data_IF_575095794323
#
_entry.id   IF_575095794323
#
_cell.length_a   1.000
_cell.length_b   1.000
_cell.length_c   1.000
_cell.angle_alpha   90.00
_cell.angle_beta   90.00
_cell.angle_gamma   90.00
#
_symmetry.space_group_name_H-M   'P 1'
#
loop_
_entity.id
_entity.type
_entity.pdbx_description
1 polymer ?
#
# COMPACT_ATOMS: atom_id res chain seq x y z
N UNK A 1 12.20 8.16 -19.41
CA UNK A 1 11.88 7.13 -18.30
C UNK A 1 11.67 7.66 -17.22
N UNK A 2 10.44 7.53 -16.61
CA UNK A 2 10.06 8.25 -15.24
C UNK A 2 11.26 7.42 -14.60
N UNK A 3 11.63 8.14 -13.19
CA UNK A 3 12.61 7.86 -12.47
C UNK A 3 11.89 6.32 -11.85
N UNK A 4 12.84 5.19 -12.12
CA UNK A 4 12.41 4.21 -10.99
C UNK A 4 12.16 4.55 -9.68
N UNK A 5 11.39 3.20 -9.10
CA UNK A 5 11.75 3.22 -8.20
C UNK A 5 13.53 2.95 -8.05
N UNK A 6 14.01 2.91 -6.83
CA UNK A 6 15.28 2.39 -6.73
C UNK A 6 15.21 0.90 -6.90
N UNK A 7 16.27 0.30 -7.46
CA UNK A 7 16.43 -0.98 -7.69
C UNK A 7 16.69 -1.58 -5.65
N UNK A 8 16.19 -2.82 -5.60
CA UNK A 8 16.33 -3.76 -4.48
C UNK A 8 17.14 -3.81 -3.98
N UNK A 9 18.90 -3.46 -4.71
CA UNK A 9 20.33 -3.67 -4.33
C UNK A 9 20.97 -2.74 -3.30
N UNK A 10 20.28 -1.35 -4.20
CA UNK A 10 21.06 0.20 -3.31
C UNK A 10 20.09 0.26 -2.16
N UNK A 11 21.20 0.83 -1.37
CA UNK A 11 20.50 1.75 -0.12
C UNK A 11 19.06 2.51 -0.75
N UNK A 12 17.93 2.03 -0.31
CA UNK A 12 16.90 2.45 -0.82
C UNK A 12 15.72 2.95 0.11
N UNK A 13 14.68 3.53 -0.61
CA UNK A 13 13.89 3.78 0.05
C UNK A 13 12.64 3.17 -0.23
N UNK A 14 12.28 3.18 1.13
CA UNK A 14 11.00 2.38 1.21
C UNK A 14 9.88 3.13 1.73
N UNK A 15 8.52 2.92 0.74
CA UNK A 15 7.40 3.68 1.03
C UNK A 15 6.10 2.44 1.71
N UNK A 16 5.46 3.32 3.03
CA UNK A 16 4.67 2.84 3.53
C UNK A 16 3.29 3.62 3.47
N UNK A 17 2.87 3.42 1.66
CA UNK A 17 1.45 4.29 1.91
C UNK A 17 0.30 3.88 2.69
N UNK A 18 0.17 2.77 3.75
CA UNK A 18 -0.75 3.05 4.70
C UNK A 18 -0.10 3.11 6.00
N UNK A 19 -0.71 4.17 7.14
CA UNK A 19 0.14 4.21 8.71
C UNK A 19 -1.48 4.58 8.94
N UNK A 20 -1.34 4.37 10.32
CA UNK A 20 -2.31 5.40 11.22
C UNK A 20 -1.61 5.67 12.87
N UNK A 21 -2.10 6.60 13.28
CA UNK A 21 -1.82 7.02 14.53
C UNK A 21 -3.13 7.99 15.09
N UNK A 22 -4.40 7.56 15.74
CA UNK A 22 -5.55 7.40 16.86
C UNK A 22 -5.07 7.54 17.64
N UNK A 23 -6.39 7.74 18.51
CA UNK A 23 -6.39 7.16 20.28
C UNK A 23 -6.52 5.78 20.64
N UNK A 24 -7.11 5.16 19.23
CA UNK A 24 -7.42 3.48 19.19
C UNK A 24 -6.25 3.00 18.50
N UNK A 25 -6.17 3.33 17.04
CA UNK A 25 -4.94 2.83 16.58
C UNK A 25 -3.58 2.97 16.02
N UNK A 26 -2.19 2.64 16.00
CA UNK A 26 -1.12 3.02 16.30
C UNK A 26 -0.53 1.72 15.25
N UNK A 27 0.44 2.57 14.24
CA UNK A 27 1.19 1.74 13.18
C UNK A 27 2.80 1.51 14.37
N UNK A 28 2.92 0.17 14.06
CA UNK A 28 4.06 0.02 14.54
C UNK A 28 5.25 -0.54 13.19
N UNK A 29 5.93 0.23 12.52
CA UNK A 29 7.19 0.18 11.39
C UNK A 29 8.22 -0.54 11.89
N UNK A 30 8.30 -1.86 11.73
CA UNK A 30 9.60 -2.88 11.63
C UNK A 30 10.87 -2.45 10.95
N UNK A 31 11.79 -2.58 11.15
CA UNK A 31 13.05 -2.21 10.23
C UNK A 31 14.28 -3.56 10.33
N UNK A 32 14.71 -3.48 9.21
CA UNK A 32 15.72 -4.48 9.57
C UNK A 32 16.62 -4.39 8.46
N UNK A 33 18.08 -5.11 8.75
CA UNK A 33 19.31 -4.52 8.01
C UNK A 33 20.04 -5.47 8.17
N UNK A 34 20.10 -5.67 6.76
CA UNK A 34 21.74 -6.65 6.60
C UNK A 34 23.49 -6.38 7.33
N UNK A 35 23.35 -4.71 7.13
CA UNK A 35 24.27 -4.15 7.71
C UNK A 35 24.08 -2.72 8.45
N UNK A 36 25.18 -2.01 9.36
CA UNK A 36 24.34 -1.35 9.89
C UNK A 36 24.19 -0.38 9.46
N UNK A 37 22.60 0.43 9.86
CA UNK A 37 22.03 1.34 9.28
C UNK A 37 21.45 2.66 10.01
N UNK A 38 21.17 3.45 9.18
CA UNK A 38 20.11 4.72 9.71
C UNK A 38 18.86 4.87 8.68
N UNK A 39 17.67 4.02 9.41
CA UNK A 39 16.47 4.28 8.33
C UNK A 39 15.74 5.66 8.83
N UNK A 40 16.01 6.82 8.26
CA UNK A 40 15.29 8.36 8.34
C UNK A 40 14.33 8.45 7.61
N UNK A 41 13.17 8.25 8.35
CA UNK A 41 11.47 8.29 8.16
C UNK A 41 11.09 9.57 8.23
N UNK A 42 10.53 9.79 7.05
CA UNK A 42 9.79 10.94 6.66
C UNK A 42 8.46 10.80 6.64
N UNK A 43 7.18 11.72 7.15
CA UNK A 43 5.76 11.46 6.85
C UNK A 43 5.30 12.59 6.66
N UNK A 44 4.83 13.04 5.40
CA UNK A 44 3.84 14.04 4.59
C UNK A 44 3.09 14.60 5.77
N UNK A 45 2.96 15.76 5.67
CA UNK A 45 1.03 16.14 5.80
C UNK A 45 0.44 16.59 5.11
N UNK A 46 -0.61 16.39 5.35
CA UNK A 46 -2.06 16.70 4.48
C UNK A 46 -2.32 18.46 4.16
N UNK A 47 -1.72 18.69 5.03
CA UNK A 47 -1.77 20.73 4.84
C UNK A 47 -0.64 20.87 4.07
N UNK A 48 -0.63 21.47 2.98
CA UNK A 48 0.63 22.47 2.43
C UNK A 48 0.97 23.16 2.61
N UNK A 49 2.42 23.19 2.87
CA UNK A 49 3.25 24.13 3.67
C UNK A 49 3.56 23.92 5.18
N UNK A 50 2.83 22.95 5.86
CA UNK A 50 3.33 22.38 7.46
C UNK A 50 4.25 21.51 7.33
N UNK A 51 5.62 21.45 8.55
CA UNK A 51 6.80 20.81 8.08
C UNK A 51 6.16 19.51 7.91
N UNK A 52 6.87 18.20 8.09
CA UNK A 52 6.79 17.18 7.40
C UNK A 52 7.55 16.63 8.54
N UNK A 53 6.90 15.43 9.57
CA UNK A 53 6.92 14.46 10.99
C UNK A 53 8.06 13.95 10.23
N UNK A 54 8.86 13.81 11.18
CA UNK A 54 10.52 12.54 10.98
C UNK A 54 11.07 12.40 12.21
N UNK A 55 11.66 10.69 11.80
CA UNK A 55 12.02 9.93 12.90
C UNK A 55 13.41 9.05 11.88
N UNK A 56 14.60 9.09 13.20
CA UNK A 56 15.41 8.38 12.64
C UNK A 56 15.55 7.18 13.29
N UNK A 57 15.63 5.85 12.73
CA UNK A 57 16.10 4.85 14.05
C UNK A 57 17.14 3.91 13.51
N UNK A 58 18.23 3.79 14.30
CA UNK A 58 19.07 2.98 14.05
C UNK A 58 19.29 1.50 13.82
N UNK A 59 18.83 0.58 13.20
CA UNK A 59 19.54 -0.71 12.81
C UNK A 59 20.77 -1.33 13.19
N UNK A 60 21.21 -2.36 13.76
CA UNK A 60 22.65 -2.85 14.19
C UNK A 60 22.67 -3.94 13.03
N UNK A 61 23.88 -4.08 12.86
CA UNK A 61 24.12 -5.17 11.47
C UNK A 61 23.06 -6.57 11.77
N UNK A 62 22.66 -6.99 10.84
CA UNK A 62 21.50 -8.20 10.65
C UNK A 62 20.88 -8.29 12.21
N UNK A 63 20.28 -6.45 12.23
CA UNK A 63 19.66 -6.85 12.97
C UNK A 63 18.24 -6.40 12.79
N UNK A 64 17.57 -6.14 13.75
CA UNK A 64 15.84 -5.58 13.51
C UNK A 64 15.83 -4.27 14.37
N UNK A 65 14.87 -3.00 14.30
CA UNK A 65 14.40 -2.11 15.46
C UNK A 65 13.09 -1.74 15.22
N UNK A 66 12.52 -0.93 15.70
CA UNK A 66 10.82 -0.46 15.34
C UNK A 66 10.78 0.80 15.68
N UNK A 67 10.04 1.72 15.03
CA UNK A 67 9.18 2.54 15.12
C UNK A 67 7.98 2.92 15.54
N UNK A 68 7.35 3.35 16.82
CA UNK A 68 6.07 3.37 16.73
C UNK A 68 5.27 4.87 16.13
N UNK A 69 4.28 5.04 15.47
CA UNK A 69 4.19 5.83 14.63
C UNK A 69 3.78 6.95 15.43
N UNK A 70 2.94 6.95 16.86
CA UNK A 70 2.48 7.86 17.80
C UNK A 70 3.71 8.47 18.51
N UNK A 71 4.74 8.16 18.59
CA UNK A 71 6.00 9.01 18.83
C UNK A 71 6.54 9.53 18.16
N UNK A 72 5.92 9.91 16.93
CA UNK A 72 6.52 10.70 15.54
C UNK A 72 5.60 11.69 15.91
N UNK A 73 4.23 11.14 14.76
CA UNK A 73 2.83 12.16 14.30
C UNK A 73 1.81 11.45 15.15
N UNK A 74 0.86 12.59 15.81
CA UNK A 74 -0.34 11.85 16.38
C UNK A 74 -1.53 12.65 15.26
N UNK A 75 -1.58 12.39 14.03
CA UNK A 75 -2.44 13.36 13.15
C UNK A 75 -3.19 12.55 11.98
N UNK A 76 -3.74 10.84 13.06
CA UNK A 76 -4.55 10.31 11.99
C UNK A 76 -3.71 9.50 10.75
N UNK A 77 -4.07 9.67 9.54
CA UNK A 77 -3.63 9.05 8.74
C UNK A 77 -2.41 9.78 8.41
N UNK A 78 -1.35 8.81 8.30
CA UNK A 78 0.17 9.53 8.05
C UNK A 78 0.75 8.15 7.40
N UNK A 79 0.89 8.20 6.01
CA UNK A 79 1.76 7.53 4.86
C UNK A 79 3.15 8.02 4.78
N UNK A 80 4.64 7.32 4.62
CA UNK A 80 5.75 8.05 5.06
C UNK A 80 6.43 7.02 4.20
N UNK A 81 7.57 7.07 3.92
CA UNK A 81 8.75 6.44 3.47
C UNK A 81 9.92 6.86 4.67
N UNK A 82 10.90 6.00 3.87
CA UNK A 82 12.24 5.38 5.05
C UNK A 82 13.49 5.31 4.01
N UNK A 83 14.37 6.30 3.96
CA UNK A 83 15.67 6.44 3.68
C UNK A 83 16.76 5.78 4.48
N UNK A 84 17.18 5.23 3.73
CA UNK A 84 18.82 4.09 4.04
C UNK A 84 20.01 3.94 4.33
N UNK A 85 20.53 4.77 5.02
CA UNK A 85 22.34 5.08 4.77
C UNK A 85 22.72 4.06 4.38
N UNK A 86 22.53 3.13 4.55
CA UNK A 86 23.45 1.65 3.39
C UNK A 86 22.65 0.31 3.80
N UNK A 87 23.25 -0.42 2.65
CA UNK A 87 22.45 -1.82 2.33
C UNK A 87 21.75 -2.05 2.40
N UNK A 88 21.28 -3.52 1.67
CA UNK A 88 19.92 -4.18 1.69
C UNK A 88 19.23 -4.03 3.15
N UNK A 89 18.33 -3.16 2.80
CA UNK A 89 16.83 -3.21 4.25
C UNK A 89 15.75 -3.77 4.08
N UNK A 90 14.90 -3.88 5.00
CA UNK A 90 13.34 -3.83 4.46
C UNK A 90 12.24 -3.52 5.31
N UNK A 91 11.46 -2.91 5.40
CA UNK A 91 10.39 -2.15 6.24
C UNK A 91 9.01 -2.93 5.78
N UNK A 92 8.38 -3.02 7.00
CA UNK A 92 6.68 -3.38 7.19
C UNK A 92 6.49 -2.24 8.34
N UNK A 93 4.92 -2.43 7.85
CA UNK A 93 4.06 -1.68 8.44
C UNK A 93 2.93 -2.65 9.39
N UNK A 94 2.66 -2.58 10.63
CA UNK A 94 2.05 -3.25 11.04
C UNK A 94 0.98 -2.53 12.08
N UNK A 95 -0.31 -2.17 11.67
CA UNK A 95 -1.15 -1.33 12.40
C UNK A 95 -2.26 -2.49 13.37
N UNK A 96 -2.31 -1.56 14.53
CA UNK A 96 -2.58 -2.52 15.90
C UNK A 96 -3.74 -1.86 16.58
N UNK A 97 -4.80 -2.14 17.04
CA UNK A 97 -5.65 -1.34 17.71
C UNK A 97 -7.12 -1.96 17.79
N UNK A 98 -8.21 -1.00 18.52
CA UNK A 98 -9.02 -1.69 18.43
C UNK A 98 -9.75 -2.74 16.87
N UNK A 99 -10.45 -3.86 16.94
CA UNK A 99 -10.60 -4.38 16.10
C UNK A 99 -9.92 -4.11 14.78
N UNK A 100 -8.56 -4.68 14.76
CA UNK A 100 -7.37 -4.29 14.07
C UNK A 100 -6.27 -4.41 13.83
N UNK A 101 -6.01 -5.76 13.14
CA UNK A 101 -4.57 -6.18 13.13
C UNK A 101 -3.98 -5.98 11.74
N UNK A 102 -3.32 -5.59 11.08
CA UNK A 102 -3.11 -5.53 9.79
C UNK A 102 -1.46 -5.03 9.82
N UNK A 103 -1.29 -5.86 8.46
CA UNK A 103 0.49 -5.85 8.53
C UNK A 103 0.98 -6.10 6.58
N UNK A 104 1.68 -5.22 6.40
CA UNK A 104 1.77 -5.41 5.44
C UNK A 104 3.78 -4.79 5.08
N UNK A 105 3.94 -5.42 4.02
CA UNK A 105 5.58 -5.08 3.88
C UNK A 105 5.53 -3.43 2.91
N UNK A 106 6.31 -2.61 3.28
CA UNK A 106 6.14 -1.48 2.55
C UNK A 106 7.06 -1.56 0.97
N UNK A 107 6.64 -0.99 -0.20
CA UNK A 107 7.76 -1.27 -1.34
C UNK A 107 8.88 -0.28 -1.62
N UNK A 108 9.78 -1.00 -2.36
CA UNK A 108 11.04 0.16 -2.54
C UNK A 108 11.08 0.15 -4.02
N UNK A 109 10.57 -0.40 -4.60
CA UNK A 109 9.84 -0.30 -6.17
C UNK A 109 8.26 -0.52 -6.62
N UNK A 110 8.27 -0.08 -7.77
CA UNK A 110 6.51 -0.43 -8.04
C UNK A 110 6.31 -0.41 -9.87
N UNK A 111 5.54 -0.85 -9.91
CA UNK A 111 5.17 -0.35 -11.56
C UNK A 111 4.96 1.46 -11.87
N UNK A 112 3.82 1.51 -13.08
CA UNK A 112 3.16 2.78 -13.63
C UNK A 112 2.06 2.38 -13.52
N UNK A 113 1.38 1.32 -12.94
CA UNK A 113 0.51 0.51 -13.35
C UNK A 113 0.24 -0.23 -12.17
N UNK A 114 -0.64 -0.50 -11.23
CA UNK A 114 -1.02 -1.16 -10.04
C UNK A 114 -1.96 -1.78 -9.89
N UNK A 115 -2.35 -3.21 -9.61
CA UNK A 115 -3.54 -3.64 -9.74
C UNK A 115 -4.04 -4.22 -8.41
N UNK A 116 -4.84 -4.25 -7.52
CA UNK A 116 -5.72 -4.44 -6.74
C UNK A 116 -6.80 -6.12 -7.07
N UNK A 117 -6.59 -6.53 -7.12
CA UNK A 117 -6.93 -8.07 -7.60
C UNK A 117 -7.83 -8.23 -6.06
N UNK A 118 -9.25 -8.26 -6.04
CA UNK A 118 -10.06 -8.78 -4.45
C UNK A 118 -10.46 -7.70 -4.20
N UNK A 119 -11.68 -7.35 -3.49
CA UNK A 119 -12.41 -6.12 -2.80
C UNK A 119 -13.75 -6.46 -2.86
N UNK A 120 -14.67 -6.23 -2.29
CA UNK A 120 -16.02 -5.61 -2.01
C UNK A 120 -16.60 -4.67 -1.29
N UNK A 121 -18.00 -4.26 -2.03
CA UNK A 121 -18.53 -2.92 -1.11
C UNK A 121 -19.88 -3.46 -0.99
N UNK A 122 -20.04 -4.28 -0.67
CA UNK A 122 -21.18 -5.45 -0.09
C UNK A 122 -21.97 -4.41 1.78
N UNK A 123 -22.61 -4.35 2.04
CA UNK A 123 -23.65 -4.15 3.16
C UNK A 123 -22.51 -4.58 4.78
N UNK A 124 -22.26 -3.80 5.14
CA UNK A 124 -21.21 -3.89 6.22
C UNK A 124 -19.14 -4.02 6.07
N UNK A 125 -19.25 -3.83 4.36
CA UNK A 125 -17.83 -3.73 3.82
C UNK A 125 -17.55 -2.85 3.51
N UNK A 126 -16.31 -2.48 3.88
CA UNK A 126 -15.82 -1.12 3.60
C UNK A 126 -13.90 -1.48 2.50
N UNK A 127 -14.03 -0.06 1.49
CA UNK A 127 -12.80 -0.86 0.39
C UNK A 127 -12.49 0.82 0.36
N UNK A 128 -11.63 0.74 0.75
CA UNK A 128 -10.76 2.48 0.33
C UNK A 128 -9.20 2.07 -0.04
N UNK A 129 -8.85 2.78 -1.26
CA UNK A 129 -7.66 3.10 -2.23
C UNK A 129 -7.16 4.24 -1.80
N UNK A 130 -5.76 4.00 -0.88
CA UNK A 130 -4.86 5.33 -0.54
C UNK A 130 -4.08 5.54 -2.19
N UNK A 131 -4.15 6.53 -2.62
CA UNK A 131 -2.89 6.97 -3.48
C UNK A 131 -1.86 7.75 -2.92
N UNK A 132 -0.91 7.64 -2.63
CA UNK A 132 0.74 7.85 -2.07
C UNK A 132 1.25 8.84 -2.52
N UNK A 133 1.70 10.10 -2.96
CA UNK A 133 2.84 10.35 -3.86
C UNK A 133 3.94 10.71 -2.54
N UNK A 134 4.70 9.80 -2.77
CA UNK A 134 5.85 10.62 -1.69
C UNK A 134 7.01 11.84 -2.75
N UNK A 135 7.13 11.87 -3.72
CA UNK A 135 7.50 12.60 -4.46
C UNK A 135 7.44 13.96 -4.33
N UNK A 136 8.58 15.33 -4.54
CA UNK A 136 8.15 16.62 -4.67
C UNK A 136 7.23 17.29 -6.02
N UNK A 137 7.39 16.51 -6.68
CA UNK A 137 6.52 16.96 -8.19
C UNK A 137 4.97 16.14 -8.04
N UNK A 138 4.20 17.11 -8.52
CA UNK A 138 2.81 16.71 -8.60
C UNK A 138 2.37 15.18 -8.90
N UNK A 139 1.80 14.32 -8.88
CA UNK A 139 1.42 13.21 -10.27
C UNK A 139 -0.71 13.40 -10.31
N UNK A 140 -0.81 12.73 -11.36
CA UNK A 140 -2.04 12.41 -12.15
C UNK A 140 -2.24 11.11 -12.53
N UNK A 141 -3.34 10.64 -11.72
CA UNK A 141 -3.10 9.12 -11.81
C UNK A 141 -4.55 8.85 -12.07
N UNK A 142 -5.22 7.80 -13.07
CA UNK A 142 -6.42 7.01 -13.63
C UNK A 142 -6.89 5.77 -13.25
N UNK A 143 -7.93 6.21 -11.90
CA UNK A 143 -8.20 4.52 -11.68
C UNK A 143 -9.50 4.25 -12.29
N UNK A 144 -9.07 2.72 -12.60
CA UNK A 144 -10.14 2.07 -13.19
C UNK A 144 -11.05 0.86 -12.53
N UNK A 145 -11.98 0.50 -11.92
CA UNK A 145 -12.25 -0.96 -11.68
C UNK A 145 -13.28 -1.53 -12.72
N UNK A 146 -13.13 -3.32 -12.48
CA UNK A 146 -14.10 -3.93 -12.89
C UNK A 146 -15.02 -4.85 -11.57
N UNK A 147 -16.01 -4.71 -12.16
CA UNK A 147 -16.68 -5.77 -10.50
C UNK A 147 -17.35 -6.92 -11.32
N UNK A 148 -18.50 -7.66 -10.54
CA UNK A 148 -19.06 -9.11 -11.01
C UNK A 148 -20.12 -8.84 -11.99
N UNK A 149 -20.51 -7.12 -12.31
CA UNK A 149 -20.99 -6.49 -13.11
C UNK A 149 -20.36 -6.30 -14.32
N UNK A 150 -18.91 -6.11 -14.52
CA UNK A 150 -18.53 -5.71 -15.02
C UNK A 150 -17.77 -4.38 -15.24
N UNK A 151 -17.25 -3.97 -16.29
CA UNK A 151 -16.56 -2.20 -16.33
C UNK A 151 -17.13 -1.08 -15.55
N UNK A 152 -16.83 -1.10 -14.46
CA UNK A 152 -17.27 -0.10 -13.46
C UNK A 152 -17.33 1.40 -14.33
N UNK A 153 -17.91 2.59 -14.40
CA UNK A 153 -18.10 4.04 -15.42
C UNK A 153 -17.28 4.96 -13.80
N UNK A 154 -16.08 5.80 -14.11
CA UNK A 154 -15.36 6.16 -12.65
C UNK A 154 -14.45 7.04 -13.47
N UNK A 155 -15.86 7.98 -14.25
CA UNK A 155 -15.09 9.26 -15.07
C UNK A 155 -14.52 10.33 -14.17
N UNK A 156 -14.92 10.62 -13.06
CA UNK A 156 -14.38 11.48 -11.46
C UNK A 156 -13.53 11.22 -11.34
N UNK A 157 -12.82 9.77 -11.68
CA UNK A 157 -11.39 9.26 -11.24
C UNK A 157 -10.43 9.44 -12.58
N UNK A 158 -10.38 9.54 -13.55
CA UNK A 158 -9.82 9.94 -14.43
C UNK A 158 -8.80 11.32 -14.60
N UNK A 159 -7.32 11.08 -14.83
CA UNK A 159 -6.61 11.89 -13.79
C UNK A 159 -6.86 13.19 -12.90
N UNK A 160 -7.16 11.51 -12.27
CA UNK A 160 -7.15 12.53 -10.98
C UNK A 160 -5.78 13.18 -10.59
N UNK A 161 -4.99 14.49 -10.07
CA UNK A 161 -4.43 15.01 -9.13
C UNK A 161 -4.00 14.66 -7.93
N UNK A 162 -2.94 14.02 -7.58
CA UNK A 162 -2.42 13.67 -6.13
C UNK A 162 -0.80 14.78 -6.34
N UNK A 163 -1.26 15.67 -5.06
CA UNK A 163 -0.70 16.85 -4.80
C UNK A 163 1.00 16.07 -4.64
N UNK A 164 2.51 17.41 -4.80
CA UNK A 164 3.51 16.58 -4.06
C UNK A 164 3.34 16.35 -2.30
N UNK A 165 4.30 15.38 -1.95
CA UNK A 165 4.20 14.76 -0.17
C UNK A 165 3.20 15.19 -0.02
N UNK A 166 2.31 14.18 -0.80
CA UNK A 166 0.36 14.32 -0.49
C UNK A 166 0.37 12.73 -0.60
N UNK A 167 -0.93 12.32 -0.02
CA UNK A 167 -2.02 11.51 -0.36
C UNK A 167 -3.55 11.95 -0.91
N UNK A 168 -4.31 10.96 -1.79
CA UNK A 168 -5.90 10.99 -1.28
C UNK A 168 -6.12 9.87 -1.48
N UNK A 169 -7.62 9.70 -0.82
CA UNK A 169 -8.31 8.62 -0.53
C UNK A 169 -9.46 8.86 -1.44
N UNK A 170 -9.55 7.31 -1.98
CA UNK A 170 -11.39 6.97 -3.14
C UNK A 170 -11.59 5.64 -2.02
N UNK A 171 -12.86 6.28 -1.47
CA UNK A 171 -14.02 5.46 -1.12
C UNK A 171 -14.67 4.98 -2.00
N UNK A 172 -14.71 3.55 -2.39
CA UNK A 172 -15.22 2.60 -3.65
C UNK A 172 -16.84 2.09 -2.60
N UNK A 173 -16.71 2.22 -1.19
CA UNK A 173 -17.88 1.86 -0.93
C UNK A 173 -19.03 2.78 -0.87
N UNK A 174 -18.76 4.00 -1.36
CA UNK A 174 -19.17 5.48 -1.10
C UNK A 174 -19.47 5.32 -2.95
N UNK A 175 -18.63 5.20 -3.87
CA UNK A 175 -18.37 5.08 -4.86
C UNK A 175 -19.88 4.04 -5.83
N UNK A 176 -19.22 2.87 -5.53
CA UNK A 176 -19.57 1.42 -6.02
C UNK A 176 -20.28 0.69 -5.20
N UNK A 177 -21.50 1.23 -4.66
CA UNK A 177 -22.36 -0.08 -4.00
C UNK A 177 -22.66 -1.44 -4.14
N UNK A 178 -22.53 -2.15 -3.16
CA UNK A 178 -23.04 -3.64 -3.90
C UNK A 178 -22.27 -4.40 -5.01
N UNK A 179 -21.06 -4.20 -5.17
CA UNK A 179 -20.05 -4.94 -5.77
C UNK A 179 -19.49 -6.12 -5.25
N UNK A 180 -19.29 -7.39 -5.74
CA UNK A 180 -18.28 -8.14 -5.48
C UNK A 180 -16.99 -8.13 -6.40
N UNK A 181 -15.99 -8.92 -6.10
CA UNK A 181 -15.03 -9.21 -7.05
C UNK A 181 -14.05 -8.48 -7.90
N UNK A 182 -14.43 -6.96 -7.04
CA UNK A 182 -13.98 -5.87 -7.52
C UNK A 182 -12.54 -5.84 -7.60
N UNK A 183 -12.16 -5.34 -9.01
CA UNK A 183 -10.37 -5.09 -9.24
C UNK A 183 -10.06 -3.61 -9.62
N UNK A 184 -9.10 -3.40 -9.07
CA UNK A 184 -8.96 -1.49 -9.46
C UNK A 184 -7.86 -1.80 -9.73
N UNK A 185 -7.50 -0.75 -10.59
CA UNK A 185 -6.28 -0.61 -11.48
C UNK A 185 -6.24 0.70 -11.74
N UNK A 186 -5.05 0.99 -11.13
CA UNK A 186 -4.12 2.73 -11.03
C UNK A 186 -3.10 2.71 -11.70
N UNK A 187 -3.45 3.96 -12.97
CA UNK A 187 -2.51 3.82 -13.63
C UNK A 187 -1.70 5.44 -13.47
N UNK A 188 -0.37 5.74 -13.70
CA UNK A 188 -0.25 7.24 -13.12
C UNK A 188 0.31 7.42 -14.83
N UNK A 189 -0.31 8.53 -15.19
CA UNK A 189 -0.14 9.01 -16.47
C UNK A 189 0.82 9.85 -16.32
N UNK A 190 0.94 11.15 -15.16
CA UNK A 190 2.16 11.69 -15.11
C UNK A 190 2.70 11.83 -13.55
N UNK A 191 3.91 11.46 -13.35
CA UNK A 191 4.46 11.12 -12.44
C UNK A 191 4.76 9.41 -11.34
N UNK A 192 5.01 9.32 -10.35
CA UNK A 192 4.92 8.32 -9.77
C UNK A 192 4.03 8.37 -8.19
N UNK A 193 3.38 7.25 -7.83
CA UNK A 193 2.69 7.12 -6.87
C UNK A 193 2.93 5.69 -6.56
N UNK A 194 2.76 5.35 -4.96
CA UNK A 194 2.37 3.88 -4.35
C UNK A 194 1.26 3.88 -3.75
N UNK A 195 0.12 3.89 -4.29
CA UNK A 195 -1.10 2.94 -3.72
C UNK A 195 -0.90 2.34 -2.67
N UNK A 196 -2.13 1.55 -1.85
CA UNK A 196 -2.62 0.90 -0.85
C UNK A 196 -4.25 1.15 -1.15
N UNK A 197 -4.93 -0.20 -1.08
CA UNK A 197 -6.15 -0.55 -0.42
C UNK A 197 -6.39 -1.33 0.63
N UNK A 198 -7.33 -0.22 1.24
CA UNK A 198 -7.55 -1.44 2.43
C UNK A 198 -9.18 -1.67 2.17
N UNK A 199 -9.39 -2.92 2.95
CA UNK A 199 -10.43 -3.63 3.00
C UNK A 199 -11.04 -4.21 4.33
N UNK A 200 -12.16 -4.20 4.90
CA UNK A 200 -12.73 -4.47 5.86
C UNK A 200 -13.86 -4.78 6.64
N UNK A 201 -14.47 -4.56 7.83
CA UNK A 201 -15.40 -4.87 8.30
C UNK A 201 -15.72 -3.49 9.51
N UNK A 202 -16.71 -3.24 9.69
CA UNK A 202 -16.58 -2.77 11.18
C UNK A 202 -15.83 -3.37 12.78
N UNK A 203 -15.50 -4.72 12.46
CA UNK A 203 -14.90 -5.67 13.28
C UNK A 203 -13.20 -5.52 13.02
N UNK A 204 -13.05 -5.74 11.63
CA UNK A 204 -11.92 -6.54 11.25
C UNK A 204 -11.65 -5.66 9.76
N UNK A 205 -10.20 -5.13 9.91
CA UNK A 205 -9.71 -4.14 8.42
C UNK A 205 -8.16 -4.89 8.62
N UNK A 206 -7.74 -5.21 6.91
CA UNK A 206 -6.40 -5.38 6.46
C UNK A 206 -6.11 -4.72 4.88
N UNK A 207 -4.98 -4.00 4.79
CA UNK A 207 -4.36 -3.51 4.04
C UNK A 207 -3.73 -4.34 3.18
N UNK A 208 -3.01 -3.59 1.76
CA UNK A 208 -2.23 -4.12 1.11
C UNK A 208 -1.60 -3.04 0.14
N UNK A 209 -0.50 -3.31 0.07
CA UNK A 209 0.23 -2.64 -1.54
C UNK A 209 -0.11 -2.89 -2.79
N UNK A 210 -0.40 -2.44 -3.92
CA UNK A 210 -0.87 -3.18 -5.39
C UNK A 210 0.30 -3.60 -5.85
N UNK A 211 -0.17 -4.72 -6.51
CA UNK A 211 0.62 -4.79 -7.07
C UNK A 211 1.07 -4.82 -8.81
N UNK A 212 2.21 -5.16 -9.40
CA UNK A 212 2.67 -5.01 -11.14
C UNK A 212 1.86 -6.62 -11.53
N UNK A 213 1.99 -6.29 -12.76
CA UNK A 213 2.12 -7.20 -13.54
C UNK A 213 3.49 -8.65 -13.78
N UNK A 214 3.05 -9.66 -13.58
CA UNK A 214 3.89 -10.68 -13.65
C UNK A 214 3.15 -11.98 -13.93
N UNK A 215 4.23 -12.97 -14.55
CA UNK A 215 4.02 -13.94 -15.07
C UNK A 215 4.01 -15.38 -13.96
N UNK A 216 4.71 -15.11 -12.91
CA UNK A 216 4.84 -15.89 -12.26
C UNK A 216 4.53 -15.04 -10.58
N UNK A 217 4.24 -15.58 -9.81
CA UNK A 217 3.56 -14.95 -8.08
C UNK A 217 4.27 -16.28 -7.07
N UNK A 218 4.74 -15.53 -6.12
CA UNK A 218 5.04 -16.72 -4.98
C UNK A 218 4.42 -16.04 -3.84
N UNK A 219 3.64 -16.92 -3.13
CA UNK A 219 2.87 -15.94 -1.93
C UNK A 219 2.94 -17.02 -0.73
N UNK A 220 2.68 -16.50 0.65
CA UNK A 220 2.65 -17.46 1.86
C UNK A 220 1.33 -17.25 1.80
N UNK A 221 1.04 -18.88 2.31
CA UNK A 221 -0.75 -19.19 2.29
C UNK A 221 -0.39 -19.53 3.71
N UNK A 222 -0.88 -18.88 5.09
CA UNK A 222 -0.90 -20.09 6.12
C UNK A 222 -2.00 -20.25 6.09
N UNK A 223 -2.47 -21.73 6.41
CA UNK A 223 -3.72 -22.35 6.92
C UNK A 223 -3.50 -22.12 8.57
N UNK A 224 -5.41 -21.52 8.56
CA UNK A 224 -5.34 -20.86 10.05
C UNK A 224 -6.55 -21.89 10.41
N UNK A 225 -6.68 -22.74 11.34
CA UNK A 225 -7.90 -23.48 11.70
C UNK A 225 -9.24 -22.62 11.62
N UNK A 226 -10.14 -23.65 11.36
CA UNK A 226 -11.53 -22.60 10.51
C UNK A 226 -11.57 -21.50 10.09
N UNK A 227 -10.55 -21.16 9.12
CA UNK A 227 -10.82 -20.18 8.35
C UNK A 227 -10.55 -20.89 6.37
N UNK A 228 -11.25 -19.57 5.15
CA UNK A 228 -10.86 -20.01 4.42
C UNK A 228 -10.01 -19.11 3.48
N UNK A 229 -9.06 -19.63 2.92
CA UNK A 229 -8.41 -18.69 2.10
C UNK A 229 -8.50 -18.74 0.74
N UNK A 230 -8.32 -17.69 0.29
CA UNK A 230 -9.03 -17.38 -1.58
C UNK A 230 -7.59 -16.96 -2.49
N UNK A 231 -7.20 -17.56 -3.52
CA UNK A 231 -6.56 -16.99 -4.35
C UNK A 231 -7.46 -16.31 -5.17
N UNK A 232 -7.08 -14.64 -5.36
CA UNK A 232 -7.29 -13.67 -6.40
C UNK A 232 -6.67 -13.92 -7.51
N UNK A 233 -7.23 -13.96 -8.83
CA UNK A 233 -5.99 -13.84 -9.68
C UNK A 233 -7.14 -13.03 -10.88
N UNK A 234 -5.84 -11.63 -11.43
CA UNK A 234 -6.55 -10.57 -12.39
C UNK A 234 -5.73 -10.96 -13.88
N UNK A 235 -6.81 -11.28 -14.93
CA UNK A 235 -6.18 -10.93 -15.95
C UNK A 235 -6.02 -9.78 -16.38
N UNK A 236 -5.30 -8.50 -16.72
CA UNK A 236 -5.40 -7.38 -17.21
C UNK A 236 -5.51 -7.38 -19.01
N UNK A 237 -4.82 -8.72 -19.14
CA UNK A 237 -4.63 -8.42 -20.59
C UNK A 237 -6.48 -8.89 -21.36
N UNK A 238 -6.57 -8.54 -22.73
CA UNK A 238 -7.50 -8.69 -23.58
C UNK A 238 -7.83 -10.10 -24.31
N UNK A 239 -6.61 -11.30 -23.72
CA UNK A 239 -6.87 -12.71 -24.27
C UNK A 239 -7.50 -13.38 -22.67
N UNK A 240 -7.10 -14.94 -23.12
CA UNK A 240 -7.40 -15.51 -22.31
C UNK A 240 -6.21 -15.58 -21.53
N UNK A 241 -5.88 -16.52 -20.43
CA UNK A 241 -4.82 -17.09 -19.81
C UNK A 241 -5.23 -18.07 -19.47
N UNK A 242 -4.56 -19.00 -19.18
CA UNK A 242 -4.01 -20.57 -18.37
C UNK A 242 -3.58 -20.42 -17.31
N UNK A 243 -3.86 -20.23 -16.00
CA UNK A 243 -2.78 -20.04 -14.64
C UNK A 243 -2.65 -21.16 -14.05
N UNK A 244 -1.43 -21.79 -14.00
CA UNK A 244 -1.07 -23.12 -12.77
C UNK A 244 -0.85 -22.70 -11.51
N UNK A 245 -1.28 -23.33 -10.44
CA UNK A 245 -1.32 -23.03 -9.35
C UNK A 245 -0.59 -24.26 -8.72
N UNK A 246 0.71 -23.98 -8.32
CA UNK A 246 1.27 -25.44 -7.17
C UNK A 246 1.76 -24.95 -6.02
N UNK A 247 1.27 -26.08 -4.35
CA UNK A 247 1.48 -25.84 -3.32
C UNK A 247 2.00 -26.50 -2.85
N UNK A 248 2.99 -25.68 -2.60
CA UNK A 248 4.24 -26.36 -1.97
C UNK A 248 3.79 -26.52 -0.23
N UNK A 249 3.79 -28.39 0.40
CA UNK A 249 3.98 -27.77 1.87
C UNK A 249 5.48 -28.95 2.81
#
# INVERSE_FOLDING_TARGET
EPPGLSSPEEAGIWYCPWAQSTASRDTTFGVVSLQEATADFTFPVAVPGEPEDAAAVTVLERGGAALALSQVAQRGDSPGFAEFTAGPAAVSAVVRGEGVLAAAACVNSGPTVWHFPGGSTMPGEHLTLRIFNPFPEAAKVTVTAVSDIGVEALSDLENLPVGARSWRDVDFTTLLRQRQNLVVTVTAAEGVVVPAMAFGTEEDEDWWPGVGEATTWEFPVARVEDTSSFLVVHNPGIGEVEVAVDLFT
#
